data_IF_511497551594
#
_entry.id   IF_511497551594
#
_cell.length_a   1.000
_cell.length_b   1.000
_cell.length_c   1.000
_cell.angle_alpha   90.00
_cell.angle_beta   90.00
_cell.angle_gamma   90.00
#
_symmetry.space_group_name_H-M   'P 1'
#
loop_
_entity.id
_entity.type
_entity.pdbx_description
1 polymer ?
#
# COMPACT_ATOMS: atom_id res chain seq x y z
N UNK A 1 -20.70 -32.33 10.38
CA UNK A 1 -19.51 -32.81 9.32
C UNK A 1 -19.79 -32.34 8.29
N UNK A 2 -19.05 -31.64 7.56
CA UNK A 2 -18.97 -31.62 6.05
C UNK A 2 -20.20 -30.72 5.27
N UNK A 3 -20.36 -29.79 5.82
CA UNK A 3 -21.05 -28.60 5.21
C UNK A 3 -21.27 -28.86 3.81
N UNK A 4 -22.15 -29.16 2.74
CA UNK A 4 -21.96 -29.06 1.26
C UNK A 4 -22.23 -27.41 0.83
N UNK A 5 -21.34 -26.69 0.06
CA UNK A 5 -21.36 -25.70 -0.45
C UNK A 5 -21.94 -25.71 -1.64
N UNK A 6 -22.99 -24.68 -2.25
CA UNK A 6 -23.50 -25.31 -3.39
C UNK A 6 -23.02 -23.45 -4.08
N UNK A 7 -22.37 -23.27 -5.30
CA UNK A 7 -21.96 -21.72 -5.60
C UNK A 7 -22.69 -21.85 -6.72
N UNK A 8 -22.65 -20.31 -7.38
CA UNK A 8 -23.56 -19.98 -8.58
C UNK A 8 -23.17 -18.73 -8.84
N UNK A 9 -22.90 -18.64 -10.22
CA UNK A 9 -22.86 -17.15 -10.68
C UNK A 9 -23.69 -16.72 -11.04
N UNK A 10 -24.23 -15.10 -10.64
CA UNK A 10 -25.05 -14.66 -11.22
C UNK A 10 -25.49 -14.24 -12.56
N UNK A 11 -26.23 -14.11 -13.48
CA UNK A 11 -26.74 -14.11 -14.44
C UNK A 11 -26.54 -12.62 -14.74
N UNK A 12 -26.15 -12.70 -16.64
CA UNK A 12 -26.07 -10.51 -16.91
C UNK A 12 -26.92 -10.33 -16.36
N UNK A 13 -28.45 -10.40 -15.90
CA UNK A 13 -29.07 -9.31 -15.11
C UNK A 13 -28.98 -9.35 -13.54
N UNK A 14 -28.05 -9.94 -13.02
CA UNK A 14 -27.30 -9.98 -11.89
C UNK A 14 -28.18 -11.08 -10.65
N UNK A 15 -29.49 -12.00 -11.36
CA UNK A 15 -30.20 -13.18 -10.71
C UNK A 15 -29.61 -14.23 -10.27
N UNK A 16 -29.42 -14.51 -9.30
CA UNK A 16 -29.20 -16.56 -8.88
C UNK A 16 -30.38 -17.04 -7.98
N UNK A 17 -30.28 -18.43 -8.71
CA UNK A 17 -31.29 -19.53 -8.15
C UNK A 17 -30.93 -20.61 -7.63
N UNK A 18 -31.25 -21.38 -6.60
CA UNK A 18 -30.74 -22.14 -5.91
C UNK A 18 -31.54 -23.02 -6.01
N UNK A 19 -32.14 -24.58 -6.78
CA UNK A 19 -32.92 -24.99 -7.17
C UNK A 19 -32.94 -26.86 -6.15
N UNK A 20 -33.89 -27.26 -5.81
CA UNK A 20 -34.32 -28.59 -5.29
C UNK A 20 -33.44 -28.46 -3.88
N UNK A 21 -33.53 -27.45 -2.94
CA UNK A 21 -32.93 -27.52 -1.33
C UNK A 21 -34.07 -28.06 -0.70
N UNK A 22 -33.25 -28.60 0.18
CA UNK A 22 -33.61 -29.68 1.41
C UNK A 22 -34.67 -28.17 2.18
N UNK A 23 -35.45 -28.72 2.83
CA UNK A 23 -36.01 -27.30 4.06
C UNK A 23 -35.47 -27.68 4.86
N UNK A 24 -34.61 -26.53 5.25
CA UNK A 24 -33.64 -25.88 6.61
C UNK A 24 -33.38 -24.79 6.81
N UNK A 25 -32.85 -24.02 7.45
CA UNK A 25 -32.05 -22.75 7.34
C UNK A 25 -30.56 -22.65 6.56
N UNK A 26 -30.49 -21.75 5.96
CA UNK A 26 -29.12 -21.74 4.70
C UNK A 26 -28.76 -20.19 5.51
N UNK A 27 -27.42 -20.06 5.05
CA UNK A 27 -26.65 -19.08 5.02
C UNK A 27 -26.39 -18.71 3.92
N UNK A 28 -26.33 -17.52 3.15
CA UNK A 28 -26.29 -17.02 1.67
C UNK A 28 -25.35 -16.01 2.09
N UNK A 29 -24.59 -15.96 1.05
CA UNK A 29 -22.90 -15.00 1.25
C UNK A 29 -22.85 -14.44 -0.37
N UNK A 30 -22.58 -13.55 -0.60
CA UNK A 30 -21.78 -13.19 -1.87
C UNK A 30 -20.43 -13.54 -1.77
N UNK A 31 -19.57 -13.71 -2.71
CA UNK A 31 -18.28 -13.68 -2.81
C UNK A 31 -17.54 -12.42 -3.50
N UNK A 32 -17.30 -11.48 -2.87
CA UNK A 32 -16.73 -10.40 -3.52
C UNK A 32 -15.88 -10.30 -4.81
N UNK A 33 -16.47 -9.41 -5.75
CA UNK A 33 -15.59 -9.23 -6.93
C UNK A 33 -14.55 -7.88 -6.30
N UNK A 34 -13.68 -8.28 -7.27
CA UNK A 34 -12.39 -6.93 -6.90
C UNK A 34 -13.01 -5.85 -7.71
N UNK A 35 -12.59 -4.67 -6.76
CA UNK A 35 -13.62 -3.15 -6.83
C UNK A 35 -14.76 -3.10 -6.97
N UNK A 36 -15.56 -3.81 -5.94
CA UNK A 36 -16.85 -4.08 -5.54
C UNK A 36 -17.26 -4.11 -4.22
N UNK A 37 -17.53 -2.86 -3.66
CA UNK A 37 -17.65 -2.61 -1.64
C UNK A 37 -19.27 -3.21 -1.91
N UNK A 38 -19.54 -3.56 -0.61
CA UNK A 38 -20.84 -4.20 -0.47
C UNK A 38 -21.57 -2.67 0.60
N UNK A 39 -22.81 -2.59 -0.35
CA UNK A 39 -24.05 -1.68 0.36
C UNK A 39 -24.86 -2.42 1.33
N UNK A 40 -25.04 -3.87 1.23
CA UNK A 40 -25.41 -4.38 1.98
C UNK A 40 -24.76 -5.30 2.55
N UNK A 41 -25.69 -6.23 4.47
CA UNK A 41 -24.82 -7.68 4.88
C UNK A 41 -23.88 -8.93 3.72
N UNK A 42 -23.26 -9.13 3.72
CA UNK A 42 -22.09 -10.01 2.80
C UNK A 42 -23.20 -10.96 3.07
N UNK A 43 -23.80 -11.79 3.99
CA UNK A 43 -24.16 -12.68 4.39
C UNK A 43 -25.71 -12.61 5.22
N UNK A 44 -26.52 -13.39 4.69
CA UNK A 44 -27.99 -13.38 4.88
C UNK A 44 -27.84 -15.10 5.51
N UNK A 45 -29.19 -15.46 6.32
CA UNK A 45 -29.68 -16.64 6.94
C UNK A 45 -31.17 -16.46 6.35
N UNK A 46 -31.62 -17.44 5.80
CA UNK A 46 -32.64 -17.89 5.06
C UNK A 46 -33.16 -19.10 5.30
N UNK A 47 -34.63 -18.71 5.70
CA UNK A 47 -35.10 -20.27 5.96
C UNK A 47 -35.98 -20.59 4.76
N UNK A 48 -35.74 -22.17 4.21
CA UNK A 48 -36.76 -22.78 2.98
C UNK A 48 -37.46 -23.81 3.78
N UNK A 49 -38.85 -23.34 3.43
CA UNK A 49 -40.06 -23.62 4.31
C UNK A 49 -40.52 -24.52 3.19
N UNK A 50 -41.69 -25.81 2.84
CA UNK A 50 -42.79 -25.92 2.20
C UNK A 50 -43.73 -25.07 1.70
N UNK A 51 -43.51 -24.91 0.48
CA UNK A 51 -44.59 -23.56 0.03
C UNK A 51 -45.45 -23.86 -1.32
N UNK A 52 -46.31 -24.01 -0.96
CA UNK A 52 -47.54 -24.40 -2.16
C UNK A 52 -47.46 -23.25 -3.51
N UNK A 53 -47.24 -22.44 -2.91
CA UNK A 53 -47.27 -21.07 -4.10
C UNK A 53 -45.53 -20.97 -4.92
N UNK A 54 -44.82 -21.88 -4.79
CA UNK A 54 -44.09 -21.86 -5.65
C UNK A 54 -43.08 -20.79 -5.08
N UNK A 55 -43.11 -19.59 -4.03
CA UNK A 55 -42.16 -18.29 -3.54
C UNK A 55 -41.18 -18.76 -3.33
N UNK A 56 -39.99 -18.38 -3.90
CA UNK A 56 -38.34 -18.33 -3.24
C UNK A 56 -38.18 -17.44 -1.75
N UNK A 57 -37.45 -17.92 -1.17
CA UNK A 57 -37.05 -17.29 0.06
C UNK A 57 -36.04 -16.06 -0.71
N UNK A 58 -35.96 -15.13 -0.41
CA UNK A 58 -35.11 -14.25 -1.19
C UNK A 58 -33.67 -13.40 -0.04
N UNK A 59 -32.59 -13.28 -1.15
CA UNK A 59 -31.34 -12.94 -0.51
C UNK A 59 -31.06 -11.72 -1.45
N UNK A 60 -30.99 -10.54 -1.26
CA UNK A 60 -30.35 -9.25 -2.29
C UNK A 60 -29.25 -8.81 -1.92
N UNK A 61 -28.14 -9.03 -2.66
CA UNK A 61 -26.79 -8.33 -2.69
C UNK A 61 -26.87 -7.03 -3.17
N UNK A 62 -26.62 -5.74 -2.20
CA UNK A 62 -26.09 -4.92 -3.53
C UNK A 62 -24.76 -3.87 -3.28
N UNK A 63 -23.78 -4.05 -4.72
CA UNK A 63 -22.77 -3.63 -4.42
C UNK A 63 -22.94 -2.27 -4.94
N UNK A 64 -21.57 -1.64 -4.91
CA UNK A 64 -21.02 -0.36 -5.52
C UNK A 64 -19.66 -0.76 -6.00
N UNK A 65 -19.83 -0.28 -7.34
CA UNK A 65 -17.70 -0.25 -7.83
C UNK A 65 -17.29 0.73 -7.04
N UNK A 66 -15.97 -0.22 -6.19
CA UNK A 66 -15.20 0.86 -5.47
C UNK A 66 -14.65 1.57 -6.18
N UNK A 67 -13.90 2.89 -6.07
CA UNK A 67 -13.28 3.57 -7.20
C UNK A 67 -11.87 3.25 -7.25
N UNK A 68 -11.34 2.12 -6.20
CA UNK A 68 -9.77 2.08 -6.55
C UNK A 68 -9.30 0.40 -6.36
N UNK A 69 -8.65 0.08 -6.87
CA UNK A 69 -8.21 -1.32 -6.30
C UNK A 69 -8.00 -1.73 -4.62
N UNK A 70 -7.74 -2.95 -4.86
CA UNK A 70 -6.74 -3.61 -3.44
C UNK A 70 -5.01 -3.01 -3.82
N UNK A 71 -4.55 -2.52 -2.87
CA UNK A 71 -3.27 -2.28 -3.34
C UNK A 71 -2.15 -2.25 -2.29
N UNK A 72 -0.58 -2.07 -2.20
CA UNK A 72 0.03 -1.80 -1.13
C UNK A 72 0.71 -0.94 -2.21
N UNK A 73 1.40 0.27 -1.39
CA UNK A 73 2.61 1.49 -1.84
C UNK A 73 3.16 1.70 -0.66
N UNK A 74 4.11 2.37 -0.98
CA UNK A 74 5.18 3.03 0.27
C UNK A 74 6.67 3.70 -0.38
N UNK A 75 7.54 3.90 0.64
CA UNK A 75 8.83 4.69 0.07
C UNK A 75 9.48 4.01 0.85
N UNK A 76 10.95 4.12 0.01
CA UNK A 76 12.19 3.78 0.48
C UNK A 76 13.26 4.90 0.84
N UNK A 77 13.65 5.11 2.02
CA UNK A 77 13.87 6.29 2.73
C UNK A 77 15.41 6.19 2.83
N UNK A 78 16.34 7.12 3.06
CA UNK A 78 17.11 7.26 3.97
C UNK A 78 17.70 7.22 5.02
N UNK A 79 18.01 7.24 6.34
CA UNK A 79 16.92 7.45 7.58
C UNK A 79 17.71 8.97 8.13
N UNK A 80 18.85 9.10 6.83
CA UNK A 80 19.12 10.37 7.83
C UNK A 80 18.43 11.62 7.46
N UNK A 81 17.38 11.82 6.61
CA UNK A 81 16.97 12.91 5.80
C UNK A 81 15.42 12.55 5.58
N UNK A 82 15.18 11.11 5.79
CA UNK A 82 13.67 10.60 4.95
C UNK A 82 13.88 11.31 3.63
N UNK A 83 14.84 11.00 2.47
CA UNK A 83 15.06 11.24 1.32
C UNK A 83 14.80 10.05 0.63
N UNK A 84 14.09 10.36 -0.29
CA UNK A 84 13.43 9.28 -1.26
C UNK A 84 14.67 8.29 -1.90
N UNK A 85 14.92 6.95 -1.64
CA UNK A 85 15.83 6.22 -2.51
C UNK A 85 15.58 5.41 -3.26
N UNK A 86 16.21 5.75 -4.78
CA UNK A 86 15.57 5.16 -5.97
C UNK A 86 16.50 4.22 -6.34
N UNK A 87 15.81 3.02 -7.34
CA UNK A 87 16.91 1.96 -7.50
C UNK A 87 16.80 0.87 -6.88
N UNK A 88 15.56 1.01 -5.77
CA UNK A 88 15.62 -0.40 -4.84
C UNK A 88 14.73 -1.07 -5.25
N UNK A 89 15.09 -2.19 -5.66
CA UNK A 89 14.15 -3.95 -5.41
C UNK A 89 13.21 -3.86 -4.61
N UNK A 90 11.57 -3.83 -4.78
CA UNK A 90 11.15 -4.16 -3.83
C UNK A 90 9.81 -4.96 -4.74
N UNK A 91 9.58 -6.28 -3.21
CA UNK A 91 9.15 -7.14 -3.83
C UNK A 91 7.94 -8.07 -3.09
N UNK A 92 6.57 -8.23 -3.72
CA UNK A 92 5.55 -8.54 -2.75
C UNK A 92 4.93 -9.67 -3.20
N UNK A 93 4.91 -10.96 -1.84
CA UNK A 93 5.01 -12.27 -2.30
C UNK A 93 3.59 -12.55 -1.58
N UNK A 94 2.55 -13.15 -1.68
CA UNK A 94 1.23 -12.89 -1.68
C UNK A 94 1.67 -14.68 -0.53
N UNK A 95 1.19 -14.68 0.84
CA UNK A 95 1.59 -15.77 1.61
C UNK A 95 0.87 -17.08 1.23
N UNK A 96 -0.27 -17.03 0.43
CA UNK A 96 -1.46 -17.78 0.56
C UNK A 96 -1.33 -19.01 -0.86
N UNK A 97 -0.40 -18.15 -1.78
CA UNK A 97 -0.30 -18.74 -2.73
C UNK A 97 1.28 -19.13 -3.48
N UNK A 98 1.78 -18.25 -2.82
CA UNK A 98 3.54 -17.88 -3.53
C UNK A 98 3.81 -17.11 -4.35
N UNK A 99 2.73 -16.28 -5.09
CA UNK A 99 3.08 -15.20 -6.21
C UNK A 99 3.27 -14.37 -5.67
N UNK A 100 4.51 -13.71 -6.63
CA UNK A 100 5.17 -12.76 -6.58
C UNK A 100 4.98 -11.73 -7.29
N UNK A 101 5.18 -10.51 -7.17
CA UNK A 101 5.06 -9.37 -7.82
C UNK A 101 6.41 -8.48 -7.37
N UNK A 102 7.10 -7.79 -8.39
CA UNK A 102 8.07 -6.88 -8.51
C UNK A 102 7.84 -5.21 -8.86
N UNK A 103 8.48 -4.35 -7.77
CA UNK A 103 8.48 -3.07 -7.93
C UNK A 103 10.21 -2.78 -8.26
N UNK A 104 10.16 -1.45 -8.63
CA UNK A 104 11.59 -0.62 -8.24
C UNK A 104 11.19 0.74 -7.78
N UNK A 105 11.77 1.15 -6.54
CA UNK A 105 11.00 2.45 -6.27
C UNK A 105 11.76 3.49 -7.04
N UNK A 106 11.55 4.48 -7.16
CA UNK A 106 10.96 5.81 -8.17
C UNK A 106 12.50 6.71 -7.61
N UNK A 107 12.30 8.10 -8.34
CA UNK A 107 12.86 9.01 -8.38
C UNK A 107 12.83 9.62 -6.69
N UNK A 108 11.46 9.28 -6.54
CA UNK A 108 11.13 10.06 -4.96
C UNK A 108 11.10 8.84 -3.77
N UNK A 109 11.79 7.39 -4.32
CA UNK A 109 11.62 6.55 -3.61
C UNK A 109 10.10 5.73 -3.14
N UNK A 110 9.58 6.37 -4.43
CA UNK A 110 7.72 5.51 -3.88
C UNK A 110 7.80 3.93 -4.91
N UNK A 111 7.10 3.33 -4.46
CA UNK A 111 7.11 2.07 -4.92
C UNK A 111 5.02 1.67 -4.61
N UNK A 112 4.65 0.82 -5.34
CA UNK A 112 3.05 0.54 -5.55
C UNK A 112 3.07 -1.13 -6.13
N UNK A 113 2.12 -1.59 -5.45
CA UNK A 113 1.67 -3.09 -6.44
C UNK A 113 0.47 -2.56 -6.00
N UNK A 114 -0.47 -2.77 -7.27
CA UNK A 114 -2.11 -2.62 -7.46
C UNK A 114 -2.93 -3.79 -8.03
N UNK A 115 -3.93 -3.80 -7.90
CA UNK A 115 -4.93 -4.86 -8.44
C UNK A 115 -4.79 -6.37 -7.33
N UNK A 116 -4.20 -6.35 -6.33
CA UNK A 116 -4.07 -7.31 -5.25
C UNK A 116 -5.23 -8.16 -4.94
N UNK A 117 -5.08 -9.87 -5.11
CA UNK A 117 -5.90 -10.10 -3.98
C UNK A 117 -6.33 -9.84 -2.82
N UNK A 118 -7.22 -10.01 -2.17
CA UNK A 118 -7.50 -10.10 -0.30
C UNK A 118 -6.31 -11.08 0.28
N UNK A 119 -5.65 -10.75 1.44
CA UNK A 119 -4.65 -11.62 2.08
C UNK A 119 -3.74 -11.19 2.57
N UNK A 120 -2.62 -12.10 2.79
CA UNK A 120 -1.12 -11.04 3.89
C UNK A 120 -0.07 -11.49 2.23
N UNK A 121 0.55 -10.51 2.69
CA UNK A 121 1.81 -10.27 1.89
C UNK A 121 2.61 -10.53 2.47
N UNK A 122 4.11 -10.95 2.26
CA UNK A 122 5.29 -10.59 3.02
C UNK A 122 5.88 -10.10 1.72
N UNK A 123 6.17 -8.38 2.00
CA UNK A 123 6.78 -7.02 1.37
C UNK A 123 8.56 -7.16 1.79
N UNK A 124 9.45 -7.51 0.85
CA UNK A 124 10.94 -7.30 0.64
C UNK A 124 11.45 -6.40 0.34
N UNK A 125 12.99 -5.70 0.78
CA UNK A 125 13.59 -4.70 -0.46
C UNK A 125 14.29 -5.40 -0.19
N UNK A 126 15.13 -5.88 -1.53
CA UNK A 126 16.94 -6.04 -1.69
C UNK A 126 17.67 -4.93 -1.59
N UNK A 127 18.76 -5.82 -0.42
CA UNK A 127 19.90 -4.85 -0.06
C UNK A 127 20.53 -4.28 -1.31
N UNK A 128 21.44 -3.31 -1.25
CA UNK A 128 22.62 -2.97 -2.08
C UNK A 128 23.97 -2.52 -1.38
N UNK A 129 24.26 -2.63 -2.42
CA UNK A 129 26.17 -2.06 -2.17
C UNK A 129 25.98 -0.95 -1.67
N UNK A 130 26.68 -0.59 -1.04
CA UNK A 130 26.83 1.35 -0.36
C UNK A 130 25.60 1.54 0.75
N UNK A 131 24.68 0.47 0.94
CA UNK A 131 23.51 1.01 1.76
C UNK A 131 23.76 0.29 3.12
N UNK A 132 23.00 0.47 3.96
CA UNK A 132 23.04 -0.78 4.96
C UNK A 132 21.65 -0.36 6.11
N UNK A 133 20.96 -1.54 5.67
CA UNK A 133 19.37 -1.86 6.42
C UNK A 133 19.60 -0.97 7.69
N UNK A 134 18.60 0.16 8.03
CA UNK A 134 18.31 0.58 9.09
C UNK A 134 16.75 0.39 9.60
N UNK A 135 16.24 -0.62 8.73
CA UNK A 135 15.07 -0.98 9.72
C UNK A 135 14.84 -2.46 8.69
N UNK A 136 14.07 -3.20 9.15
CA UNK A 136 13.34 -4.71 8.47
C UNK A 136 13.50 -4.91 7.33
N UNK A 137 14.38 -5.62 6.53
CA UNK A 137 14.10 -5.71 5.11
C UNK A 137 12.73 -6.42 4.54
N UNK A 138 12.18 -6.94 5.55
CA UNK A 138 10.80 -7.78 4.91
C UNK A 138 9.86 -7.27 5.91
N UNK A 139 8.75 -7.34 5.63
CA UNK A 139 6.93 -6.89 6.78
C UNK A 139 6.20 -7.59 6.00
N UNK A 140 5.50 -8.45 7.05
CA UNK A 140 4.02 -8.67 6.58
C UNK A 140 2.81 -7.58 6.66
N UNK A 141 2.14 -7.80 5.20
CA UNK A 141 1.12 -6.62 5.54
C UNK A 141 -0.19 -7.30 5.13
N UNK A 142 -1.35 -7.23 5.48
CA UNK A 142 -2.40 -7.47 5.48
C UNK A 142 -3.05 -6.76 4.26
N UNK A 143 -3.72 -7.05 2.95
CA UNK A 143 -4.93 -6.58 2.06
C UNK A 143 -6.30 -7.33 2.83
N UNK A 144 -7.08 -5.86 2.85
CA UNK A 144 -8.33 -6.27 2.94
C UNK A 144 -9.13 -6.31 1.69
N UNK A 145 -10.62 -6.95 1.90
CA UNK A 145 -11.73 -6.52 1.00
C UNK A 145 -12.98 -6.11 2.14
N UNK A 146 -13.14 -5.20 1.82
CA UNK A 146 -13.68 -4.22 0.48
C UNK A 146 -12.20 -3.23 0.58
N UNK A 147 -11.65 -2.99 -0.73
CA UNK A 147 -10.85 -1.84 -0.76
C UNK A 147 -10.63 -0.66 0.55
N UNK A 148 -9.74 0.11 1.19
CA UNK A 148 -9.55 0.97 1.17
C UNK A 148 -9.18 2.24 0.33
N UNK A 149 -9.65 3.55 1.10
CA UNK A 149 -9.74 4.54 -0.15
C UNK A 149 -7.91 4.61 -0.77
N UNK A 150 -6.98 4.17 0.85
CA UNK A 150 -5.46 4.09 0.46
C UNK A 150 -5.08 3.21 0.39
N UNK A 151 -3.95 3.06 -0.31
CA UNK A 151 -3.25 1.64 -0.33
C UNK A 151 -2.65 1.12 1.51
N UNK A 152 -3.00 -0.23 1.50
CA UNK A 152 -2.06 -0.74 2.84
C UNK A 152 -0.51 -0.19 3.02
N UNK A 153 0.07 1.02 3.73
CA UNK A 153 1.35 1.11 3.54
C UNK A 153 2.30 0.06 4.17
N UNK A 154 3.64 0.66 3.32
CA UNK A 154 4.87 -0.25 3.96
C UNK A 154 5.93 0.13 3.67
N UNK A 155 6.61 1.41 4.51
CA UNK A 155 8.10 1.62 3.78
C UNK A 155 9.30 0.75 4.73
N UNK A 156 10.22 1.25 4.12
CA UNK A 156 11.49 1.00 4.11
C UNK A 156 12.70 1.47 4.43
N UNK A 157 13.80 1.66 5.22
CA UNK A 157 15.03 2.26 5.83
C UNK A 157 16.21 2.21 5.23
N UNK A 158 17.30 3.10 5.36
CA UNK A 158 18.39 2.48 4.89
C UNK A 158 19.38 3.69 5.27
N UNK A 159 20.67 3.47 5.63
CA UNK A 159 21.78 4.68 5.62
C UNK A 159 22.82 4.41 4.81
N UNK A 160 23.26 5.30 4.34
CA UNK A 160 24.62 5.28 3.23
C UNK A 160 26.04 4.36 4.15
N UNK A 161 26.54 3.20 3.64
CA UNK A 161 27.36 2.73 4.30
C UNK A 161 28.65 4.05 4.46
N UNK A 162 29.28 4.09 4.99
CA UNK A 162 30.27 4.65 5.33
C UNK A 162 29.99 6.22 5.40
N UNK A 163 28.61 6.98 5.57
CA UNK A 163 28.84 8.21 5.48
C UNK A 163 28.20 8.47 7.05
N UNK A 164 29.18 8.86 7.62
CA UNK A 164 28.80 9.60 8.61
C UNK A 164 28.26 10.59 8.37
N UNK A 165 27.38 11.69 9.15
CA UNK A 165 27.07 12.66 8.61
C UNK A 165 27.81 13.69 8.94
N UNK A 166 28.09 14.71 8.19
CA UNK A 166 29.51 16.32 8.44
C UNK A 166 28.96 15.77 10.38
N UNK A 167 30.28 15.77 10.56
CA UNK A 167 30.01 16.68 12.10
C UNK A 167 28.92 17.97 12.12
N UNK A 168 28.15 17.96 12.95
CA UNK A 168 27.30 19.39 13.13
C UNK A 168 25.71 19.12 11.76
N UNK A 169 26.03 17.67 11.33
CA UNK A 169 25.21 17.89 10.29
C UNK A 169 24.13 17.04 11.01
N UNK A 170 22.68 17.43 11.60
CA UNK A 170 21.11 17.07 12.41
C UNK A 170 20.61 16.45 11.54
N UNK A 171 19.86 16.61 10.17
CA UNK A 171 19.62 16.60 9.18
C UNK A 171 19.55 16.28 7.59
N UNK A 172 19.45 15.39 6.74
CA UNK A 172 19.48 16.08 5.21
C UNK A 172 18.04 16.68 5.18
N UNK A 173 18.14 17.28 3.59
CA UNK A 173 16.96 18.06 3.31
C UNK A 173 17.06 17.57 1.71
N UNK A 174 16.57 17.28 0.99
CA UNK A 174 16.56 17.06 -0.35
C UNK A 174 15.55 17.96 -0.93
N UNK A 175 16.52 19.01 -2.01
CA UNK A 175 16.06 20.34 -2.41
C UNK A 175 14.71 20.24 -3.77
N UNK A 176 13.28 20.47 -3.27
CA UNK A 176 11.99 20.51 -4.17
C UNK A 176 12.51 21.48 -5.15
N UNK A 177 11.28 21.28 -5.66
CA UNK A 177 10.98 22.07 -6.87
C UNK A 177 10.28 23.83 -6.42
N UNK A 178 10.88 24.86 -6.28
CA UNK A 178 10.33 26.12 -6.09
C UNK A 178 11.38 26.54 -4.68
N UNK A 179 12.01 25.26 -4.26
CA UNK A 179 13.10 25.54 -2.62
C UNK A 179 14.55 26.55 -3.34
N UNK A 180 14.49 27.83 -2.34
CA UNK A 180 15.57 28.31 -2.00
C UNK A 180 15.99 28.02 -1.10
N UNK A 181 17.70 28.33 -1.45
CA UNK A 181 18.66 28.00 0.01
C UNK A 181 18.42 28.87 1.19
N UNK A 182 17.98 30.14 1.30
CA UNK A 182 17.11 31.11 2.23
C UNK A 182 15.89 30.81 2.87
N UNK A 183 15.02 30.03 1.76
CA UNK A 183 13.57 29.63 2.48
C UNK A 183 13.89 28.25 2.96
N UNK A 184 14.84 27.26 2.67
CA UNK A 184 15.07 26.07 3.21
C UNK A 184 16.03 26.29 4.63
N UNK A 185 16.80 27.20 5.00
CA UNK A 185 17.42 28.08 6.30
C UNK A 185 16.91 28.58 7.05
N UNK A 186 15.51 29.68 6.78
CA UNK A 186 14.45 29.75 7.33
C UNK A 186 13.67 28.65 7.97
N UNK A 187 13.35 27.95 6.98
CA UNK A 187 12.03 26.47 7.52
C UNK A 187 12.54 25.69 8.52
N UNK A 188 13.88 25.59 8.55
CA UNK A 188 14.73 24.99 9.66
C UNK A 188 15.07 25.62 10.68
N UNK A 189 15.10 26.88 10.91
CA UNK A 189 15.29 27.64 12.08
C UNK A 189 17.04 28.27 11.79
N UNK A 190 17.92 27.32 11.06
CA UNK A 190 19.36 27.93 11.23
C UNK A 190 19.56 29.28 10.41
N UNK A 191 21.01 29.40 9.95
CA UNK A 191 21.36 30.62 9.47
C UNK A 191 21.76 30.11 7.76
N UNK A 192 21.61 31.00 7.23
CA UNK A 192 21.59 30.50 5.83
C UNK A 192 23.14 30.56 5.49
N UNK A 193 24.20 31.28 6.70
CA UNK A 193 25.86 31.07 6.36
C UNK A 193 26.03 29.99 6.75
N UNK A 194 25.55 29.34 7.91
CA UNK A 194 25.39 27.88 8.38
C UNK A 194 25.71 26.85 7.61
N UNK A 195 23.81 26.77 7.02
CA UNK A 195 23.71 26.12 6.07
C UNK A 195 24.56 25.90 4.58
N UNK A 196 25.14 26.58 4.06
CA UNK A 196 25.77 27.30 3.11
C UNK A 196 27.33 26.82 3.70
N UNK A 197 28.13 26.58 4.42
CA UNK A 197 28.96 26.42 5.37
C UNK A 197 29.03 24.77 5.07
N UNK A 198 28.36 24.38 5.95
CA UNK A 198 28.05 22.97 6.11
C UNK A 198 27.56 21.90 5.21
N UNK A 199 27.43 22.61 3.87
CA UNK A 199 27.17 22.13 2.54
C UNK A 199 28.29 22.48 0.98
N UNK A 200 29.45 23.39 1.96
CA UNK A 200 30.33 23.65 0.96
C UNK A 200 30.29 24.80 -0.16
N UNK A 201 28.59 25.30 -0.28
CA UNK A 201 28.04 26.17 -0.77
C UNK A 201 28.71 27.45 -1.28
N UNK A 202 29.09 27.92 -1.93
CA UNK A 202 29.36 29.65 -2.08
C UNK A 202 28.78 30.56 -2.84
N UNK A 203 27.78 29.75 -3.57
CA UNK A 203 26.43 30.95 -4.09
C UNK A 203 25.14 30.39 -3.25
N UNK A 204 24.83 30.86 -3.17
CA UNK A 204 23.33 30.67 -2.15
C UNK A 204 22.52 30.46 -3.61
N UNK A 205 22.02 30.65 -4.84
CA UNK A 205 21.79 30.61 -5.46
C UNK A 205 21.70 29.67 -6.58
N UNK A 206 22.61 28.32 -6.37
CA UNK A 206 23.09 27.57 -7.25
C UNK A 206 22.66 26.38 -6.16
N UNK A 207 21.74 26.10 -5.80
CA UNK A 207 20.81 24.70 -5.51
C UNK A 207 19.83 24.19 -6.71
N UNK A 208 19.91 23.00 -6.55
CA UNK A 208 19.35 22.00 -7.78
C UNK A 208 18.21 21.50 -6.96
N UNK A 209 17.21 21.21 -7.65
CA UNK A 209 16.21 20.13 -7.33
C UNK A 209 16.93 18.64 -7.33
N UNK A 210 16.72 17.70 -6.26
CA UNK A 210 17.18 16.35 -5.84
C UNK A 210 18.41 16.75 -5.25
N UNK A 211 18.92 18.56 -5.05
CA UNK A 211 20.19 18.20 -4.38
C UNK A 211 19.88 17.90 -2.48
N UNK A 212 20.88 16.82 -2.19
CA UNK A 212 21.18 16.79 -0.71
C UNK A 212 21.72 17.87 0.22
N UNK A 213 20.92 18.10 1.03
CA UNK A 213 21.78 19.29 1.73
C UNK A 213 21.90 18.92 3.07
N UNK A 214 22.84 18.98 4.01
CA UNK A 214 22.80 19.24 5.28
C UNK A 214 22.33 20.22 5.82
N UNK A 215 21.39 19.66 6.97
CA UNK A 215 20.74 20.64 7.90
C UNK A 215 21.55 21.14 9.60
N UNK A 216 22.63 22.24 9.65
CA UNK A 216 22.72 22.09 11.07
C UNK A 216 22.21 22.17 12.12
#
# INVERSE_FOLDING_TARGET
GGGQYVHRETDGTGYFRFDNLPMGDYEVWEEMQPGWAPLTPTKYLVSVTPNDAGVCSRAEFVNKQAPRDICIDGHKYDTYGKVGLPGFLVTARELATGNVLNATTDGLGYFRFGGLNPGKYEVTVTEKDGWVAAGPLSQVVTVSWPPKLTCTPVDFYDRQSGAQPPSGCRYWHVVQNCQTLSGLAAWYGVSLNALMTVNGITDANVIYVGQRLCIP
#
